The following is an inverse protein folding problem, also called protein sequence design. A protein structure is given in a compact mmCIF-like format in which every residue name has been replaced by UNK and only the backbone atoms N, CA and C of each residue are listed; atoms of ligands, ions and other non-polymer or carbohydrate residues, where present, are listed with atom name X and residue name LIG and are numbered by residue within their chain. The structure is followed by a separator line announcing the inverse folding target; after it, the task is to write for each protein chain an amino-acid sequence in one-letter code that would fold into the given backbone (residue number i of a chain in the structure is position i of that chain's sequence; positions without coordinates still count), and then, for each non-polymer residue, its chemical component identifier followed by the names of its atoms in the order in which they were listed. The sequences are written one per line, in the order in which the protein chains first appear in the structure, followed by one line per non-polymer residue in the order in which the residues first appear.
data_IF_737616995864
#
_entry.id   IF_737616995864
#
_cell.length_a   1.000
_cell.length_b   1.000
_cell.length_c   1.000
_cell.angle_alpha   90.00
_cell.angle_beta   90.00
_cell.angle_gamma   90.00
#
_symmetry.space_group_name_H-M   'P 1'
#
loop_
_entity.id
_entity.type
_entity.pdbx_description
1 polymer ?
#
# COMPACT_ATOMS: atom_id res chain seq x y z
N UNK A 1 -23.78 7.90 -28.44
CA UNK A 1 -23.12 6.65 -27.95
C UNK A 1 -21.65 7.05 -27.38
N UNK A 2 -21.66 8.02 -26.26
CA UNK A 2 -20.54 7.62 -25.61
C UNK A 2 -19.44 7.27 -24.79
N UNK A 3 -18.95 6.73 -24.44
CA UNK A 3 -18.16 5.62 -23.62
C UNK A 3 -17.45 6.91 -22.69
N UNK A 4 -18.20 7.22 -21.26
CA UNK A 4 -17.12 7.64 -20.68
C UNK A 4 -16.23 6.67 -20.20
N UNK A 5 -15.07 6.79 -20.77
CA UNK A 5 -13.33 6.17 -20.30
C UNK A 5 -13.73 7.42 -18.38
N UNK A 6 -13.98 7.31 -17.49
CA UNK A 6 -13.58 7.56 -16.08
C UNK A 6 -12.06 7.01 -15.68
N UNK A 7 -11.34 7.96 -16.19
CA UNK A 7 -9.65 7.31 -15.55
C UNK A 7 -9.86 7.40 -13.82
N UNK A 8 -9.83 6.22 -13.40
CA UNK A 8 -9.78 6.10 -11.75
C UNK A 8 -8.52 6.99 -11.52
N UNK A 9 -8.59 8.07 -11.13
CA UNK A 9 -7.57 8.86 -10.56
C UNK A 9 -6.86 8.01 -8.99
N UNK A 10 -5.85 7.24 -9.34
CA UNK A 10 -5.16 6.44 -8.38
C UNK A 10 -5.04 7.24 -7.54
N UNK A 11 -5.51 7.16 -5.94
CA UNK A 11 -5.19 7.92 -4.76
C UNK A 11 -4.04 7.37 -4.21
N UNK A 12 -2.67 8.08 -3.94
CA UNK A 12 -1.42 7.19 -3.57
C UNK A 12 -1.59 7.02 -2.29
N UNK A 13 -1.53 5.68 -1.70
CA UNK A 13 -1.78 5.31 -0.53
C UNK A 13 -0.77 4.36 0.37
N UNK A 14 -0.52 4.27 1.36
CA UNK A 14 0.13 3.70 2.40
C UNK A 14 -0.54 2.55 2.79
N UNK A 15 -0.71 1.17 2.38
CA UNK A 15 -1.86 0.26 3.20
C UNK A 15 -0.88 -0.91 3.57
N UNK A 16 -0.46 -1.11 5.26
CA UNK A 16 -0.25 -2.40 5.72
C UNK A 16 -0.50 -3.16 5.04
N UNK A 17 -0.06 -4.13 5.26
CA UNK A 17 -0.23 -5.83 5.12
C UNK A 17 -0.08 -6.28 6.53
N UNK A 18 -1.01 -7.64 6.89
CA UNK A 18 -1.19 -7.71 8.07
C UNK A 18 -0.49 -9.62 8.29
N UNK A 19 0.46 -9.52 8.30
CA UNK A 19 1.55 -10.96 7.47
C UNK A 19 2.64 -10.43 8.54
N UNK A 20 2.51 -9.53 9.53
CA UNK A 20 3.95 -9.58 10.86
C UNK A 20 3.66 -9.72 12.03
N UNK A 21 3.88 -10.16 12.69
CA UNK A 21 3.84 -10.28 14.46
C UNK A 21 3.40 -8.92 14.97
N UNK A 22 3.62 -8.39 14.66
CA UNK A 22 3.51 -6.64 14.81
C UNK A 22 3.18 -5.73 13.72
N UNK A 23 1.90 -5.32 12.87
CA UNK A 23 2.17 -4.74 11.73
C UNK A 23 2.70 -3.45 11.43
N UNK A 24 2.64 -2.88 10.60
CA UNK A 24 2.71 -1.22 10.46
C UNK A 24 1.34 -0.34 10.73
N UNK A 25 1.35 0.63 11.29
CA UNK A 25 0.07 1.46 11.61
C UNK A 25 0.72 3.07 11.24
N UNK A 26 -0.16 3.25 9.97
CA UNK A 26 -0.14 4.44 9.71
C UNK A 26 -1.05 5.75 10.00
N UNK A 27 -0.56 6.82 10.28
CA UNK A 27 -1.50 7.96 11.21
C UNK A 27 -1.26 8.97 9.97
N UNK A 28 -1.99 9.85 9.31
CA UNK A 28 -1.79 11.01 8.24
C UNK A 28 -1.81 12.14 9.63
N UNK A 29 -0.92 13.17 9.04
CA UNK A 29 -0.69 13.88 9.68
C UNK A 29 -0.35 14.80 8.56
N UNK A 30 -1.10 16.23 8.13
CA UNK A 30 -1.50 16.66 7.08
C UNK A 30 -0.45 16.20 5.95
N UNK A 31 0.46 16.38 5.43
CA UNK A 31 1.08 15.85 3.74
C UNK A 31 1.93 14.58 4.41
N UNK A 32 2.33 14.14 5.64
CA UNK A 32 3.07 13.71 6.13
C UNK A 32 2.44 12.10 6.48
N UNK A 33 2.82 10.73 6.10
CA UNK A 33 1.92 9.86 6.38
C UNK A 33 2.92 8.87 7.98
N UNK A 34 2.59 9.13 9.14
CA UNK A 34 3.53 8.52 10.11
C UNK A 34 3.12 7.57 10.32
N UNK A 35 4.26 6.25 9.82
CA UNK A 35 4.43 4.96 9.92
C UNK A 35 5.40 4.52 11.53
N UNK A 36 3.91 3.95 11.93
CA UNK A 36 4.45 3.39 13.17
C UNK A 36 4.28 1.73 13.88
N UNK A 37 4.50 1.21 14.59
CA UNK A 37 4.34 -0.43 15.02
C UNK A 37 5.53 -1.08 13.97
N UNK A 38 5.34 -1.65 13.40
CA UNK A 38 6.61 -2.75 12.83
C UNK A 38 6.99 -3.94 13.82
N UNK A 39 7.33 -4.98 13.23
CA UNK A 39 8.00 -6.06 13.91
C UNK A 39 9.64 -6.26 14.15
N UNK A 40 10.18 -5.81 15.19
CA UNK A 40 11.56 -5.99 15.98
C UNK A 40 12.04 -7.06 16.28
N UNK A 41 13.14 -7.17 15.14
CA UNK A 41 14.50 -8.42 15.50
C UNK A 41 15.70 -7.99 15.42
N UNK A 42 16.32 -7.58 16.80
CA UNK A 42 17.74 -7.18 17.12
C UNK A 42 17.60 -5.87 17.19
N UNK A 43 18.73 -4.79 16.24
CA UNK A 43 18.08 -4.18 15.66
C UNK A 43 17.47 -3.72 14.31
N UNK A 44 17.03 -4.38 14.24
CA UNK A 44 16.29 -4.06 12.68
C UNK A 44 14.60 -4.22 13.11
N UNK A 45 14.17 -3.12 12.31
CA UNK A 45 12.79 -2.60 12.00
C UNK A 45 11.75 -3.03 10.99
N UNK A 46 10.87 -4.51 10.90
CA UNK A 46 10.59 -4.73 9.84
C UNK A 46 9.03 -3.69 9.79
N UNK A 47 8.51 -3.28 8.39
CA UNK A 47 7.42 -3.59 7.91
C UNK A 47 6.91 -4.25 6.76
N UNK A 48 5.53 -4.30 6.34
CA UNK A 48 5.25 -4.90 5.13
C UNK A 48 3.95 -4.05 4.80
N UNK A 49 4.08 -3.83 3.74
CA UNK A 49 2.69 -2.34 3.24
C UNK A 49 1.97 -4.02 1.61
N UNK A 50 0.86 -4.02 1.58
CA UNK A 50 -0.24 -4.20 0.47
C UNK A 50 0.46 -3.41 -0.30
N UNK A 51 0.18 -2.07 -0.39
CA UNK A 51 0.60 -1.26 -1.27
C UNK A 51 1.43 0.09 -0.36
N UNK A 52 2.69 0.68 -1.59
CA UNK A 52 3.28 1.68 -0.51
C UNK A 52 3.87 3.12 -2.26
N UNK A 53 2.58 3.85 -1.73
CA UNK A 53 2.58 4.91 -2.72
C UNK A 53 2.33 6.69 -1.74
N UNK A 54 3.57 7.19 -2.51
CA UNK A 54 4.10 8.85 -1.57
C UNK A 54 3.04 9.85 -2.24
N UNK A 55 2.32 10.23 -2.63
CA UNK A 55 1.89 11.43 -3.15
C UNK A 55 2.71 12.28 -3.83
N UNK A 56 3.10 13.21 -4.66
CA UNK A 56 3.99 14.64 -5.06
C UNK A 56 3.29 15.54 -3.83
N UNK A 57 4.43 16.46 -3.31
CA UNK A 57 4.41 16.92 -1.99
C UNK A 57 4.34 16.27 -0.93
N UNK A 58 4.25 14.86 -0.65
CA UNK A 58 3.74 14.50 0.68
C UNK A 58 4.92 13.85 1.18
N UNK A 59 4.94 13.35 2.21
CA UNK A 59 6.48 12.38 2.78
C UNK A 59 5.99 11.35 3.89
N UNK A 60 6.59 10.52 3.97
CA UNK A 60 6.42 9.29 4.62
C UNK A 60 7.79 9.11 5.96
N UNK A 61 7.06 9.18 7.22
CA UNK A 61 8.00 9.01 8.04
C UNK A 61 7.80 7.99 8.89
N UNK A 62 8.97 6.93 9.13
CA UNK A 62 9.28 5.94 9.61
C UNK A 62 8.89 6.32 11.34
N UNK A 63 8.37 6.25 12.51
CA UNK A 63 8.82 6.21 13.64
C UNK A 63 9.39 5.10 14.33
N UNK A 64 10.60 5.02 14.54
CA UNK A 64 11.57 4.27 15.11
C UNK A 64 12.32 4.45 16.26
N UNK A 65 12.71 3.15 17.70
CA UNK A 65 13.34 3.82 18.35
C UNK A 65 14.69 3.94 18.19
N UNK A 66 15.35 4.62 19.21
CA UNK A 66 16.71 4.81 18.81
C UNK A 66 17.86 3.69 18.99
N UNK A 67 17.58 2.74 19.42
CA UNK A 67 17.88 1.21 19.01
C UNK A 67 17.86 0.42 17.72
N UNK A 68 17.31 0.85 17.49
CA UNK A 68 16.78 0.38 15.48
C UNK A 68 17.97 0.89 14.81
N UNK A 69 18.81 0.10 14.12
CA UNK A 69 20.01 1.08 13.01
C UNK A 69 19.24 0.54 11.89
N UNK A 70 18.52 -0.38 11.61
CA UNK A 70 17.76 -0.29 9.92
C UNK A 70 16.57 -0.69 10.06
N UNK A 71 15.66 -0.08 8.77
CA UNK A 71 14.23 -0.15 8.65
C UNK A 71 14.18 -0.66 7.30
N UNK A 72 13.45 -1.91 7.34
CA UNK A 72 13.36 -2.77 6.40
C UNK A 72 12.04 -2.60 6.21
N UNK A 73 11.39 -2.35 4.80
CA UNK A 73 10.32 -2.20 4.19
C UNK A 73 10.03 -3.25 3.11
N UNK A 74 9.37 -4.18 3.60
CA UNK A 74 8.90 -5.02 1.66
C UNK A 74 7.38 -4.52 1.70
N UNK A 75 7.12 -4.35 0.01
CA UNK A 75 5.90 -4.30 -0.48
C UNK A 75 5.17 -5.64 -0.69
N UNK A 76 4.15 -5.86 -0.24
CA UNK A 76 3.54 -7.26 -1.18
C UNK A 76 2.51 -7.07 -1.96
N UNK A 77 2.74 -7.20 -3.42
CA UNK A 77 1.98 -6.67 -4.24
C UNK A 77 1.06 -7.84 -4.34
N UNK A 78 -0.56 -7.60 -4.03
CA UNK A 78 -1.36 -8.14 -4.12
C UNK A 78 -2.10 -8.17 -5.62
N UNK A 79 -0.93 -8.29 -6.23
CA UNK A 79 -1.85 -8.61 -7.61
C UNK A 79 -2.12 -9.72 -7.52
N UNK A 80 -3.62 -10.31 -6.97
CA UNK A 80 -4.64 -10.40 -7.24
C UNK A 80 -5.12 -10.41 -8.61
N UNK A 81 -4.58 -11.18 -9.66
CA UNK A 81 -4.73 -11.02 -11.43
C UNK A 81 -6.25 -9.70 -11.33
N UNK A 82 -5.88 -8.73 -12.08
CA UNK A 82 -7.04 -8.00 -12.65
C UNK A 82 -7.35 -8.89 -13.84
N UNK A 83 -7.01 -9.96 -14.10
CA UNK A 83 -7.66 -11.09 -15.09
C UNK A 83 -9.23 -11.48 -14.49
N UNK A 84 -9.28 -11.39 -13.05
CA UNK A 84 -11.20 -11.16 -12.74
C UNK A 84 -11.69 -10.21 -12.65
N UNK A 85 -11.34 -8.55 -13.13
CA UNK A 85 -11.87 -7.52 -13.71
C UNK A 85 -11.94 -7.96 -15.23
N UNK A 86 -11.50 -7.91 -15.58
CA UNK A 86 -11.52 -8.09 -17.25
C UNK A 86 -12.26 -9.92 -17.72
N UNK A 87 -12.60 -10.67 -16.78
CA UNK A 87 -13.80 -11.97 -16.87
C UNK A 87 -14.81 -11.40 -17.26
N UNK A 88 -15.30 -10.48 -16.29
CA UNK A 88 -17.06 -9.70 -15.80
C UNK A 88 -16.84 -9.14 -17.40
N UNK A 89 -15.75 -8.32 -17.71
CA UNK A 89 -15.98 -7.54 -18.79
C UNK A 89 -15.84 -8.35 -20.06
N UNK A 90 -15.33 -9.42 -20.02
CA UNK A 90 -15.54 -10.13 -21.61
C UNK A 90 -16.92 -11.04 -21.50
N UNK A 91 -17.64 -11.36 -20.55
CA UNK A 91 -18.38 -12.04 -20.34
C UNK A 91 -19.79 -11.20 -20.49
N UNK A 92 -19.77 -10.21 -20.22
CA UNK A 92 -20.47 -8.76 -20.40
C UNK A 92 -20.68 -8.73 -22.32
N UNK A 93 -19.20 -8.27 -22.70
CA UNK A 93 -19.28 -8.29 -24.39
C UNK A 93 -19.86 -9.56 -25.21
N UNK A 94 -20.29 -10.85 -24.90
CA UNK A 94 -20.41 -12.28 -25.85
C UNK A 94 -21.95 -11.77 -25.92
N UNK A 95 -22.99 -11.18 -24.65
CA UNK A 95 -24.21 -11.41 -24.65
C UNK A 95 -24.75 -9.97 -24.87
N UNK A 96 -24.73 -9.87 -26.65
CA UNK A 96 -25.62 -8.78 -27.75
C UNK A 96 -27.05 -9.64 -28.29
#
# INVERSE_FOLDING_TARGET
MACLLTSEVVKAQIIPDSTLPINSRIIIDGDISIINGGTKAGSNLFHSFDQFSIPTGSAAYFNNGGDIQNIVSRVTVSLFLTLMDYFELMVQLIFF
#
